data_IF_312894032584
#
_entry.id   IF_312894032584
#
_cell.length_a   1.000
_cell.length_b   1.000
_cell.length_c   1.000
_cell.angle_alpha   90.00
_cell.angle_beta   90.00
_cell.angle_gamma   90.00
#
_symmetry.space_group_name_H-M   'P 1'
#
loop_
_entity.id
_entity.type
_entity.pdbx_description
1 polymer ?
#
# COMPACT_ATOMS: atom_id res chain seq x y z
N UNK A 1 -13.96 -16.85 21.15
CA UNK A 1 -12.60 -16.07 22.03
C UNK A 1 -12.73 -16.58 23.78
N UNK A 2 -11.33 -17.44 23.77
CA UNK A 2 -10.76 -17.50 25.08
C UNK A 2 -10.69 -16.59 25.64
N UNK A 3 -10.79 -16.67 26.69
CA UNK A 3 -10.82 -15.91 28.04
C UNK A 3 -9.13 -15.85 28.70
N UNK A 4 -8.93 -14.91 28.48
CA UNK A 4 -7.34 -14.63 28.91
C UNK A 4 -7.03 -15.06 30.55
N UNK A 5 -6.07 -15.73 30.68
CA UNK A 5 -5.50 -16.09 31.93
C UNK A 5 -5.50 -14.49 32.47
N UNK A 6 -5.92 -15.62 34.42
CA UNK A 6 -5.69 -14.20 35.34
C UNK A 6 -4.55 -13.13 35.37
N UNK A 7 -3.21 -14.09 35.10
CA UNK A 7 -2.09 -13.11 35.17
C UNK A 7 -2.09 -12.34 33.91
N UNK A 8 -2.50 -12.41 33.08
CA UNK A 8 -2.70 -11.29 31.76
C UNK A 8 -3.64 -10.21 32.14
N UNK A 9 -4.69 -10.31 32.73
CA UNK A 9 -5.59 -9.52 32.99
C UNK A 9 -4.89 -8.48 33.73
N UNK A 10 -4.34 -8.96 35.21
CA UNK A 10 -3.30 -7.59 36.17
C UNK A 10 -2.60 -7.13 35.25
N UNK A 11 -1.81 -8.07 34.81
CA UNK A 11 -1.07 -6.82 32.89
C UNK A 11 -1.05 -5.99 32.51
N UNK A 12 -2.79 -6.12 32.16
CA UNK A 12 -3.32 -5.31 31.08
C UNK A 12 -4.20 -4.50 31.92
N UNK A 13 -4.14 -4.17 33.41
CA UNK A 13 -4.33 -2.73 34.41
C UNK A 13 -3.26 -1.93 34.38
N UNK A 14 -1.94 -2.78 34.23
CA UNK A 14 -0.96 -1.85 35.16
C UNK A 14 -0.45 -0.83 34.22
N UNK A 15 -0.42 0.53 35.10
CA UNK A 15 0.17 1.85 34.35
C UNK A 15 1.43 1.36 33.77
N UNK A 16 2.60 2.33 32.77
CA UNK A 16 3.36 2.68 32.05
C UNK A 16 4.72 2.58 33.73
N UNK A 17 4.39 2.95 34.40
CA UNK A 17 4.80 3.06 36.12
C UNK A 17 5.42 2.00 36.32
N UNK A 18 3.79 1.37 36.52
CA UNK A 18 4.00 0.34 37.08
C UNK A 18 4.75 -0.66 36.65
N UNK A 19 4.91 -0.85 35.43
CA UNK A 19 5.02 -2.04 34.38
C UNK A 19 7.05 -1.45 34.29
N UNK A 20 7.54 -0.06 34.55
CA UNK A 20 8.81 0.15 35.20
C UNK A 20 9.46 -0.23 36.65
N UNK A 21 8.39 -0.30 37.46
CA UNK A 21 8.65 -1.00 38.86
C UNK A 21 9.01 -2.16 38.67
N UNK A 22 7.87 -3.21 37.98
CA UNK A 22 8.24 -4.37 37.65
C UNK A 22 9.80 -4.75 37.42
N UNK A 23 9.63 -4.29 36.42
CA UNK A 23 11.26 -4.42 35.53
C UNK A 23 12.54 -3.89 36.55
N UNK A 24 12.04 -2.77 37.27
CA UNK A 24 13.76 -3.05 38.13
C UNK A 24 13.04 -3.27 39.35
N UNK A 25 12.13 -4.20 39.79
CA UNK A 25 12.26 -4.85 41.13
C UNK A 25 12.70 -6.05 40.36
N UNK A 26 12.60 -6.63 39.32
CA UNK A 26 13.55 -8.06 38.82
C UNK A 26 14.61 -7.67 38.29
N UNK A 27 15.30 -6.47 38.32
CA UNK A 27 16.97 -6.22 38.30
C UNK A 27 17.56 -6.24 40.03
N UNK A 28 16.71 -6.19 40.87
CA UNK A 28 17.18 -6.13 42.29
C UNK A 28 17.52 -4.46 42.10
N UNK A 29 16.89 -3.37 41.37
CA UNK A 29 17.62 -2.08 41.72
C UNK A 29 16.12 -1.70 42.47
N UNK A 30 16.48 -0.87 43.88
CA UNK A 30 15.26 0.28 44.60
C UNK A 30 14.50 0.71 44.03
N UNK A 31 13.15 0.55 43.96
CA UNK A 31 12.33 1.32 43.03
C UNK A 31 11.24 2.18 43.96
N UNK A 32 10.67 1.81 45.42
CA UNK A 32 10.12 2.32 45.85
C UNK A 32 9.86 3.81 46.34
N UNK A 33 11.54 4.03 46.24
CA UNK A 33 11.58 5.95 46.64
C UNK A 33 11.98 6.45 45.21
N UNK A 34 11.84 5.64 44.17
CA UNK A 34 12.10 6.67 42.80
C UNK A 34 10.07 6.62 42.11
N UNK A 35 10.19 8.37 42.14
CA UNK A 35 8.81 8.46 41.30
C UNK A 35 8.85 9.34 40.14
N UNK A 36 8.21 9.26 39.19
CA UNK A 36 8.18 9.70 37.79
C UNK A 36 9.43 9.82 37.13
N UNK A 37 9.87 10.61 37.01
CA UNK A 37 10.97 10.96 36.11
C UNK A 37 12.13 10.01 36.35
N UNK A 38 12.34 9.74 37.41
CA UNK A 38 13.38 9.24 37.92
C UNK A 38 13.17 7.12 37.91
N UNK A 39 12.20 7.22 38.23
CA UNK A 39 11.68 5.36 37.99
C UNK A 39 11.76 5.42 36.15
N UNK A 40 10.96 6.15 35.63
CA UNK A 40 11.31 5.90 33.70
C UNK A 40 12.29 6.16 33.54
N UNK A 41 13.87 6.69 33.79
CA UNK A 41 14.99 7.07 33.63
C UNK A 41 15.64 5.79 34.07
N UNK A 42 15.13 5.03 35.42
CA UNK A 42 15.85 3.93 36.04
C UNK A 42 15.38 2.68 34.93
N UNK A 43 14.33 2.53 34.83
CA UNK A 43 13.92 1.58 34.13
C UNK A 43 14.20 1.69 32.69
N UNK A 44 14.65 2.74 31.51
CA UNK A 44 15.63 2.60 30.56
C UNK A 44 16.49 1.79 30.51
N UNK A 45 16.89 2.18 31.30
CA UNK A 45 18.77 1.88 31.61
C UNK A 45 18.60 -0.12 31.42
N UNK A 46 17.41 -0.28 31.81
CA UNK A 46 17.89 -1.75 31.65
C UNK A 46 17.30 -2.72 30.54
N UNK A 47 17.54 -3.73 30.31
CA UNK A 47 17.13 -4.48 28.97
C UNK A 47 15.24 -4.71 28.86
N UNK A 48 15.21 -5.03 29.79
CA UNK A 48 13.60 -5.55 29.49
C UNK A 48 12.30 -4.30 29.72
N UNK A 49 12.69 -3.09 29.81
CA UNK A 49 11.86 -1.98 30.13
C UNK A 49 11.73 -1.53 28.08
N UNK A 50 12.73 -1.03 27.62
CA UNK A 50 12.94 -0.98 26.42
C UNK A 50 12.38 -1.65 25.69
N UNK A 51 12.62 -3.36 25.61
CA UNK A 51 12.35 -4.15 24.58
C UNK A 51 10.53 -3.86 25.01
N UNK A 52 10.02 -4.46 26.08
CA UNK A 52 8.42 -4.26 26.15
C UNK A 52 7.65 -2.96 25.90
N UNK A 53 8.06 -1.91 25.73
CA UNK A 53 7.36 -0.83 25.05
C UNK A 53 7.81 -0.69 23.69
N UNK A 54 9.01 -1.38 22.87
CA UNK A 54 9.11 -1.55 21.96
C UNK A 54 8.44 -2.81 20.94
N UNK A 55 7.99 -3.57 21.52
CA UNK A 55 7.09 -5.01 21.43
C UNK A 55 5.68 -3.83 21.24
N UNK A 56 5.25 -3.53 22.53
CA UNK A 56 3.63 -2.82 22.59
C UNK A 56 3.68 -1.91 21.63
N UNK A 57 4.39 -1.17 21.26
CA UNK A 57 4.37 0.02 20.79
C UNK A 57 4.24 -0.57 18.86
N UNK A 58 4.87 -1.64 18.74
CA UNK A 58 5.01 -2.02 17.26
C UNK A 58 3.93 -2.68 17.44
N UNK A 59 3.19 -3.68 17.93
CA UNK A 59 1.84 -4.29 18.04
C UNK A 59 0.65 -3.20 17.81
N UNK A 60 0.58 -1.96 18.63
CA UNK A 60 -0.21 -1.29 18.05
C UNK A 60 0.04 0.21 17.01
N UNK A 61 0.92 0.10 16.37
CA UNK A 61 1.10 0.26 15.15
C UNK A 61 1.04 -0.48 14.11
N UNK A 62 0.99 -1.97 14.34
CA UNK A 62 0.72 -2.43 13.68
C UNK A 62 -0.75 -2.41 13.37
N UNK A 63 -1.72 -2.69 14.49
CA UNK A 63 -2.96 -2.74 14.65
C UNK A 63 -3.74 -1.64 13.84
N UNK A 64 -2.77 -0.62 14.07
CA UNK A 64 -3.38 1.20 13.21
C UNK A 64 -3.19 0.91 11.85
N UNK A 65 -1.80 -0.02 11.29
CA UNK A 65 -1.73 0.06 9.69
C UNK A 65 -2.51 -0.92 9.30
N UNK A 66 -2.83 -2.16 9.87
CA UNK A 66 -4.39 -3.20 9.52
C UNK A 66 -5.83 -2.72 9.78
N UNK A 67 -6.16 -2.02 10.47
CA UNK A 67 -7.19 -1.05 10.70
C UNK A 67 -7.43 -0.25 9.45
N UNK A 68 -6.93 0.48 8.68
CA UNK A 68 -6.64 1.30 7.66
C UNK A 68 -7.41 0.43 6.31
N UNK A 69 -8.65 0.61 5.75
CA UNK A 69 -8.46 -0.24 4.74
C UNK A 69 -8.53 0.83 3.53
N UNK A 70 -7.52 0.85 2.37
CA UNK A 70 -7.14 0.88 1.28
C UNK A 70 -7.86 0.71 0.14
N UNK A 71 -8.17 1.36 -0.57
CA UNK A 71 -9.13 0.80 -1.94
C UNK A 71 -8.13 0.74 -3.49
N UNK A 72 -6.58 0.79 -3.51
CA UNK A 72 -5.96 0.42 -3.96
C UNK A 72 -5.45 -0.99 -3.84
N UNK A 73 -5.85 -1.83 -2.46
CA UNK A 73 -5.71 -3.04 -1.76
C UNK A 73 -6.42 -4.04 -2.95
N UNK A 74 -7.45 -3.45 -3.36
CA UNK A 74 -8.16 -4.41 -4.49
C UNK A 74 -8.10 -4.94 -5.49
N UNK A 75 -6.82 -3.93 -6.49
CA UNK A 75 -6.92 -4.10 -7.96
C UNK A 75 -4.86 -4.31 -8.08
N UNK A 76 -4.41 -3.83 -6.93
CA UNK A 76 -3.53 -3.72 -6.77
C UNK A 76 -2.44 -5.13 -6.26
N UNK A 77 -1.03 -5.74 -7.57
CA UNK A 77 -1.11 -6.99 -6.71
C UNK A 77 0.34 -6.79 -6.21
N UNK A 78 0.25 -7.21 -5.12
CA UNK A 78 1.67 -6.63 -4.16
C UNK A 78 2.99 -7.72 -4.58
N UNK A 79 4.25 -7.73 -4.62
CA UNK A 79 5.41 -8.43 -4.82
C UNK A 79 6.22 -8.11 -3.68
N UNK A 80 7.20 -9.19 -3.69
CA UNK A 80 8.23 -9.01 -2.88
C UNK A 80 9.73 -8.92 -3.77
N UNK A 81 10.33 -7.85 -3.03
CA UNK A 81 11.83 -7.99 -3.86
C UNK A 81 12.74 -7.87 -2.89
N UNK A 82 14.13 -8.50 -3.38
CA UNK A 82 14.75 -9.05 -2.21
C UNK A 82 16.18 -7.71 -1.67
N UNK A 83 15.95 -6.54 -2.64
CA UNK A 83 17.04 -5.58 -2.78
C UNK A 83 16.37 -4.55 -2.87
N UNK A 84 17.32 -3.24 -2.74
CA UNK A 84 16.84 -1.77 -3.40
C UNK A 84 17.09 -1.12 -4.93
N UNK A 85 17.71 -2.30 -4.87
CA UNK A 85 18.07 -2.29 -7.05
C UNK A 85 16.89 -2.13 -7.78
N UNK A 86 16.74 -1.85 -9.09
CA UNK A 86 16.26 -1.84 -9.54
C UNK A 86 16.12 -2.99 -10.27
N UNK A 87 14.71 -3.62 -10.11
CA UNK A 87 14.60 -5.18 -10.60
C UNK A 87 13.74 -5.13 -11.71
N UNK A 88 14.26 -5.49 -13.38
CA UNK A 88 13.71 -5.50 -14.75
C UNK A 88 12.55 -6.64 -14.13
N UNK A 89 11.59 -6.44 -14.57
CA UNK A 89 10.50 -6.93 -15.33
C UNK A 89 10.25 -7.08 -16.69
N UNK A 90 10.11 -8.44 -17.24
CA UNK A 90 10.42 -8.59 -18.42
C UNK A 90 8.87 -8.86 -18.84
N UNK A 91 8.14 -8.64 -19.99
CA UNK A 91 6.22 -8.46 -20.07
C UNK A 91 6.89 -8.89 -21.43
N UNK A 92 6.25 -10.35 -21.76
CA UNK A 92 6.82 -11.08 -22.81
C UNK A 92 5.25 -11.12 -23.91
N UNK A 93 5.39 -10.82 -24.86
CA UNK A 93 4.46 -9.98 -25.54
C UNK A 93 3.23 -11.73 -25.93
N UNK A 94 2.42 -11.45 -26.93
CA UNK A 94 1.34 -12.31 -27.02
C UNK A 94 2.13 -13.43 -28.62
N UNK A 95 2.20 -14.74 -28.57
CA UNK A 95 2.29 -15.30 -29.88
C UNK A 95 2.03 -14.25 -30.80
N UNK A 96 2.35 -14.29 -32.30
CA UNK A 96 1.64 -13.63 -33.44
C UNK A 96 0.90 -14.35 -33.90
N UNK A 97 -0.03 -14.01 -34.68
CA UNK A 97 -1.31 -14.23 -34.83
C UNK A 97 -0.70 -15.47 -36.17
N UNK A 98 -1.44 -16.66 -36.28
CA UNK A 98 -1.20 -17.63 -36.97
C UNK A 98 -1.17 -17.39 -38.56
N UNK A 99 -1.09 -17.46 -39.45
CA UNK A 99 -1.29 -17.05 -40.88
C UNK A 99 -1.75 -18.40 -41.15
N UNK A 100 -2.31 -18.01 -42.40
CA UNK A 100 -3.47 -19.34 -43.20
C UNK A 100 -2.33 -19.70 -44.65
N UNK A 101 -2.00 -20.78 -44.30
CA UNK A 101 -0.51 -21.61 -45.31
C UNK A 101 -1.36 -22.59 -46.58
N UNK A 102 -1.28 -21.94 -47.74
CA UNK A 102 -1.38 -23.27 -48.77
C UNK A 102 -0.81 -24.11 -48.60
N UNK A 103 -1.41 -25.21 -49.12
CA UNK A 103 -0.50 -26.46 -49.55
C UNK A 103 0.08 -26.11 -50.36
N UNK A 104 1.72 -27.07 -49.49
CA UNK A 104 2.76 -26.97 -50.19
C UNK A 104 3.77 -25.44 -49.63
N UNK A 105 2.17 -24.56 -48.89
CA UNK A 105 3.39 -23.15 -48.39
C UNK A 105 4.66 -23.24 -47.22
N UNK A 106 5.88 -22.30 -47.23
CA UNK A 106 6.37 -21.93 -46.16
C UNK A 106 5.83 -21.25 -44.99
N UNK A 107 5.93 -21.79 -43.76
CA UNK A 107 6.23 -21.47 -42.33
C UNK A 107 6.67 -20.54 -42.34
N UNK A 108 5.98 -19.29 -41.71
CA UNK A 108 6.98 -18.03 -41.48
C UNK A 108 7.12 -17.68 -40.09
N UNK A 109 8.16 -17.36 -39.89
CA UNK A 109 8.59 -17.51 -38.25
C UNK A 109 8.55 -15.95 -37.62
N UNK A 110 7.53 -16.07 -36.87
CA UNK A 110 7.14 -15.01 -35.60
C UNK A 110 8.27 -14.63 -34.56
N UNK A 111 8.54 -13.69 -34.42
CA UNK A 111 9.40 -12.96 -33.35
C UNK A 111 8.33 -12.86 -32.07
N UNK A 112 8.56 -12.77 -30.59
CA UNK A 112 8.21 -12.49 -29.35
C UNK A 112 8.33 -11.22 -29.10
N UNK A 113 7.46 -10.62 -29.31
CA UNK A 113 8.11 -8.87 -28.82
C UNK A 113 7.97 -8.92 -27.67
N UNK A 114 9.17 -8.39 -26.72
CA UNK A 114 9.51 -7.93 -25.24
C UNK A 114 9.82 -6.86 -24.85
N UNK A 115 8.90 -6.61 -23.91
CA UNK A 115 8.79 -5.27 -23.19
C UNK A 115 9.57 -5.51 -21.70
N UNK A 116 10.43 -3.94 -21.13
CA UNK A 116 10.74 -4.41 -20.03
C UNK A 116 10.34 -2.89 -18.71
N UNK A 117 9.95 -3.73 -17.35
CA UNK A 117 9.45 -2.66 -16.87
C UNK A 117 10.69 -2.33 -15.64
N UNK A 118 10.98 -1.44 -14.96
CA UNK A 118 11.66 -1.70 -13.81
C UNK A 118 10.74 -1.29 -12.52
N UNK A 119 11.03 -2.05 -11.96
CA UNK A 119 10.58 -1.74 -10.45
C UNK A 119 11.73 -1.43 -9.36
N UNK A 120 11.68 -0.47 -8.20
CA UNK A 120 12.67 -0.21 -7.76
C UNK A 120 11.60 0.32 -6.43
N UNK A 121 12.21 -0.14 -4.69
CA UNK A 121 11.49 0.14 -3.74
C UNK A 121 12.24 1.29 -3.33
N UNK A 122 11.42 2.21 -2.98
CA UNK A 122 11.37 3.36 -2.24
C UNK A 122 11.24 3.26 -0.67
N UNK A 123 12.21 3.91 0.08
CA UNK A 123 12.23 3.95 2.07
C UNK A 123 11.28 5.18 2.23
N UNK A 124 10.42 4.91 2.96
CA UNK A 124 9.79 6.45 3.56
C UNK A 124 10.20 6.00 5.28
N UNK A 125 9.80 7.07 5.53
CA UNK A 125 9.81 6.82 6.96
C UNK A 125 9.88 8.49 7.92
N UNK A 126 9.09 8.53 9.19
CA UNK A 126 9.18 9.48 9.97
C UNK A 126 9.48 9.50 11.15
N UNK A 127 10.39 9.97 11.74
CA UNK A 127 11.06 9.72 13.62
C UNK A 127 9.88 10.56 14.13
N UNK A 128 9.21 10.17 14.84
CA UNK A 128 8.62 10.58 16.05
C UNK A 128 9.55 11.01 17.75
N UNK A 129 9.26 12.09 17.76
CA UNK A 129 10.10 12.43 19.55
C UNK A 129 8.73 12.96 20.08
N UNK A 130 9.35 12.01 21.67
CA UNK A 130 8.37 12.27 22.34
C UNK A 130 8.90 12.93 23.80
N UNK A 131 8.40 14.16 24.62
CA UNK A 131 8.63 14.63 25.72
C UNK A 131 9.02 13.87 27.03
N UNK A 132 9.34 13.90 27.21
CA UNK A 132 9.28 13.49 28.73
C UNK A 132 8.42 13.85 30.10
N UNK A 133 7.64 15.15 29.03
CA UNK A 133 6.24 15.65 29.97
C UNK A 133 5.15 14.73 29.45
N UNK A 134 5.46 14.58 28.13
CA UNK A 134 4.25 13.68 27.11
C UNK A 134 4.55 12.18 28.16
N UNK A 135 5.47 12.01 28.45
CA UNK A 135 5.69 9.76 29.27
C UNK A 135 4.92 10.44 30.70
N UNK A 136 5.18 11.53 31.38
CA UNK A 136 4.83 11.43 33.28
C UNK A 136 3.44 12.33 33.23
N UNK A 137 3.26 12.68 32.09
CA UNK A 137 1.92 14.15 32.81
C UNK A 137 0.65 12.83 31.86
N UNK A 138 0.83 11.63 31.80
CA UNK A 138 -0.52 10.95 31.55
C UNK A 138 -0.31 10.24 30.22
N UNK A 139 0.08 10.18 30.19
CA UNK A 139 -1.67 9.44 28.79
C UNK A 139 -0.69 8.47 28.33
N UNK A 140 -1.29 7.04 28.73
CA UNK A 140 -1.28 5.67 28.48
C UNK A 140 -1.92 5.70 27.21
N UNK A 141 -2.84 6.79 27.19
CA UNK A 141 -3.79 6.77 25.67
C UNK A 141 -2.86 7.60 24.31
N UNK A 142 -1.95 8.74 24.96
CA UNK A 142 -0.91 9.15 23.72
C UNK A 142 0.00 8.22 23.26
N UNK A 143 0.23 7.15 24.42
CA UNK A 143 1.13 6.41 23.62
C UNK A 143 0.41 5.28 22.77
N UNK A 144 -1.12 5.06 23.14
CA UNK A 144 -1.55 4.10 22.13
C UNK A 144 -2.41 4.64 20.67
N UNK A 145 -2.52 6.08 20.78
CA UNK A 145 -3.37 6.64 19.64
C UNK A 145 -2.35 7.45 18.86
N UNK A 146 -0.44 7.71 19.28
CA UNK A 146 0.08 8.11 18.32
C UNK A 146 0.97 6.91 17.29
N UNK A 147 1.46 5.78 18.02
CA UNK A 147 1.34 4.73 16.90
C UNK A 147 0.44 4.61 15.91
N UNK A 148 -0.64 3.76 16.73
CA UNK A 148 -1.53 3.88 15.62
C UNK A 148 -1.78 4.50 14.45
N UNK A 149 -2.27 5.71 14.78
CA UNK A 149 -2.26 7.25 13.92
C UNK A 149 -0.90 7.10 12.97
N UNK A 150 0.17 6.56 13.53
CA UNK A 150 1.26 6.48 12.46
C UNK A 150 1.17 5.57 11.52
N UNK A 151 0.54 3.97 11.88
CA UNK A 151 0.41 3.32 11.24
C UNK A 151 -0.50 3.37 10.44
N UNK A 152 -1.83 4.25 10.46
CA UNK A 152 -2.75 4.62 9.81
C UNK A 152 -1.94 5.51 8.19
N UNK A 153 -0.80 6.45 9.13
CA UNK A 153 -0.55 7.67 8.10
C UNK A 153 0.47 6.68 6.84
N UNK A 154 1.22 5.84 7.29
CA UNK A 154 1.93 4.41 6.60
C UNK A 154 0.99 3.88 5.69
N UNK A 155 -0.09 3.45 5.88
CA UNK A 155 -1.20 2.77 5.11
C UNK A 155 -1.81 3.56 4.32
N UNK A 156 -2.05 4.55 4.36
CA UNK A 156 -2.46 6.18 3.38
C UNK A 156 -0.96 6.22 2.09
N UNK A 157 -0.15 6.84 2.79
CA UNK A 157 1.25 6.68 2.33
C UNK A 157 1.64 5.73 1.22
N UNK A 158 1.22 4.52 1.47
CA UNK A 158 1.60 3.24 0.61
C UNK A 158 0.18 3.73 -0.84
N UNK A 159 -0.92 4.11 -0.47
CA UNK A 159 -2.37 4.45 -1.46
C UNK A 159 -1.56 5.95 -2.44
N UNK A 160 -1.78 6.91 -1.56
CA UNK A 160 -0.62 8.07 -1.82
C UNK A 160 0.17 7.75 -3.36
N UNK A 161 1.28 7.15 -2.84
CA UNK A 161 2.26 6.68 -3.94
C UNK A 161 1.70 5.75 -4.98
N UNK A 162 0.95 5.07 -4.74
CA UNK A 162 0.32 3.98 -5.98
C UNK A 162 -0.76 5.03 -7.08
N UNK A 163 -1.21 5.95 -6.45
CA UNK A 163 -2.52 6.90 -7.00
C UNK A 163 -1.41 8.19 -7.72
N UNK A 164 -0.36 8.70 -6.63
CA UNK A 164 0.54 9.39 -7.89
C UNK A 164 1.50 8.90 -8.97
N UNK A 165 0.94 7.65 -9.51
CA UNK A 165 1.72 7.46 -10.78
C UNK A 165 0.34 8.07 -11.80
N UNK A 166 -0.70 7.66 -11.52
CA UNK A 166 -1.85 7.92 -12.29
C UNK A 166 -1.85 9.38 -12.26
N UNK A 167 -2.13 10.08 -11.18
CA UNK A 167 -1.96 12.00 -11.23
C UNK A 167 -1.16 12.37 -11.58
N UNK A 168 0.53 12.07 -11.91
CA UNK A 168 1.32 12.51 -12.27
C UNK A 168 1.13 13.12 -14.09
N UNK A 169 2.46 14.24 -14.14
CA UNK A 169 2.00 14.36 -15.26
C UNK A 169 0.92 15.37 -15.90
N UNK A 170 -0.02 16.32 -14.92
CA UNK A 170 -1.19 16.20 -14.82
C UNK A 170 -2.34 15.41 -15.56
N UNK A 171 -2.33 14.32 -14.90
CA UNK A 171 -3.36 12.88 -14.81
C UNK A 171 -2.93 12.27 -16.28
N UNK A 172 -1.98 12.53 -17.14
CA UNK A 172 -1.25 11.74 -17.95
C UNK A 172 -0.76 10.48 -17.41
N UNK A 173 -0.72 10.34 -16.38
CA UNK A 173 0.26 8.89 -16.02
C UNK A 173 1.70 9.58 -16.19
N UNK A 174 2.53 8.65 -15.23
CA UNK A 174 3.83 8.21 -14.93
C UNK A 174 4.60 8.12 -16.84
N UNK A 175 5.37 8.47 -16.91
CA UNK A 175 6.42 8.26 -18.11
C UNK A 175 6.73 6.94 -18.03
N UNK A 176 6.71 5.91 -19.46
CA UNK A 176 7.07 4.79 -19.47
C UNK A 176 8.10 4.38 -20.10
N UNK A 177 8.69 3.48 -20.21
CA UNK A 177 10.07 3.05 -20.95
C UNK A 177 10.35 3.36 -22.33
N UNK A 178 9.03 3.65 -22.63
CA UNK A 178 8.78 4.30 -24.30
C UNK A 178 8.61 5.62 -24.33
N UNK A 179 9.13 6.69 -22.94
CA UNK A 179 8.80 7.35 -22.67
C UNK A 179 8.15 8.36 -23.43
N UNK A 180 6.27 7.65 -23.49
CA UNK A 180 5.51 7.76 -23.87
C UNK A 180 4.61 7.49 -21.90
N UNK A 181 3.60 8.58 -21.91
CA UNK A 181 3.28 8.96 -20.54
C UNK A 181 2.30 7.97 -20.62
N UNK A 182 2.18 6.98 -19.46
CA UNK A 182 0.96 5.52 -19.06
C UNK A 182 -0.44 5.96 -20.05
N UNK A 183 -0.89 7.10 -19.40
CA UNK A 183 -2.09 7.66 -20.15
C UNK A 183 -1.66 8.68 -21.74
N UNK A 184 -1.95 7.76 -22.71
CA UNK A 184 -1.61 8.43 -23.93
C UNK A 184 -2.43 7.99 -25.20
N UNK A 185 -3.38 8.99 -25.45
CA UNK A 185 -4.01 8.42 -27.05
C UNK A 185 -3.94 7.73 -28.39
N UNK A 186 -2.36 7.85 -28.34
CA UNK A 186 -1.87 7.26 -29.81
C UNK A 186 -0.82 6.50 -29.38
N UNK A 187 0.08 6.27 -28.45
CA UNK A 187 1.31 5.06 -28.41
C UNK A 187 0.75 4.05 -27.90
N UNK A 188 -0.02 4.53 -26.66
CA UNK A 188 -0.90 3.57 -25.78
C UNK A 188 -2.28 3.27 -26.12
N UNK A 189 -2.60 4.14 -26.37
CA UNK A 189 -4.30 4.28 -27.32
C UNK A 189 -5.64 4.02 -26.12
N UNK A 190 -5.21 4.28 -25.04
CA UNK A 190 -5.74 4.04 -23.58
C UNK A 190 -6.59 5.48 -23.45
N UNK A 191 -6.76 5.96 -23.95
CA UNK A 191 -7.23 7.44 -23.61
C UNK A 191 -8.90 7.60 -24.52
N UNK A 192 -9.74 7.80 -23.94
CA UNK A 192 -11.06 7.54 -24.53
C UNK A 192 -11.18 9.49 -25.10
N UNK A 193 -11.77 9.26 -26.70
CA UNK A 193 -11.85 10.65 -27.18
C UNK A 193 -13.20 10.92 -26.99
N UNK A 194 -13.89 10.41 -26.12
CA UNK A 194 -15.22 10.63 -25.40
C UNK A 194 -15.49 11.22 -24.14
N UNK A 195 -15.11 12.38 -23.81
CA UNK A 195 -14.86 12.92 -22.96
C UNK A 195 -16.24 13.41 -22.12
N UNK A 196 -16.08 13.72 -20.89
CA UNK A 196 -16.83 14.13 -20.15
C UNK A 196 -17.64 13.46 -18.85
N UNK A 197 -18.58 13.42 -18.18
CA UNK A 197 -19.03 12.87 -17.10
C UNK A 197 -19.25 11.07 -16.91
N UNK A 198 -19.20 10.89 -15.86
CA UNK A 198 -19.64 9.23 -16.25
C UNK A 198 -20.58 8.91 -16.60
N UNK A 199 -21.13 8.04 -17.30
CA UNK A 199 -22.68 8.04 -18.04
C UNK A 199 -22.42 6.47 -18.67
N UNK A 200 -23.49 5.73 -18.92
CA UNK A 200 -23.57 4.32 -19.66
C UNK A 200 -22.79 4.34 -21.43
N UNK A 201 -22.90 6.15 -21.45
CA UNK A 201 -22.13 6.22 -23.24
C UNK A 201 -20.44 6.69 -22.81
N UNK A 202 -20.48 6.63 -22.25
CA UNK A 202 -19.01 6.73 -21.83
C UNK A 202 -18.00 5.72 -21.40
N UNK A 203 -18.89 5.08 -20.39
CA UNK A 203 -18.43 3.68 -19.92
C UNK A 203 -18.21 2.43 -20.87
N UNK A 204 -19.58 2.52 -21.54
CA UNK A 204 -19.15 1.47 -22.99
C UNK A 204 -18.38 2.32 -23.85
N UNK A 205 -17.79 3.37 -24.21
CA UNK A 205 -16.73 3.52 -24.85
C UNK A 205 -15.29 3.28 -24.42
N UNK A 206 -15.22 3.68 -22.82
CA UNK A 206 -14.06 2.41 -22.09
C UNK A 206 -13.95 1.45 -22.20
N UNK A 207 -15.23 0.72 -22.04
CA UNK A 207 -15.31 -0.43 -22.13
C UNK A 207 -14.57 -1.05 -23.65
N UNK A 208 -15.07 -0.45 -24.80
CA UNK A 208 -14.67 -0.49 -26.40
C UNK A 208 -13.34 -0.75 -26.59
N UNK A 209 -12.96 0.61 -25.77
CA UNK A 209 -11.44 1.14 -25.65
C UNK A 209 -10.40 -0.37 -25.08
N UNK A 210 -10.94 -0.32 -23.93
CA UNK A 210 -10.06 -1.81 -23.61
C UNK A 210 -9.82 -2.92 -24.34
N UNK A 211 -11.08 -3.58 -24.68
CA UNK A 211 -11.11 -4.75 -26.00
C UNK A 211 -10.81 -4.63 -26.99
N UNK A 212 -10.37 -3.15 -27.53
CA UNK A 212 -9.64 -3.03 -28.45
C UNK A 212 -8.13 -2.91 -28.45
N UNK A 213 -7.65 -2.96 -27.23
CA UNK A 213 -6.10 -3.11 -26.92
C UNK A 213 -5.21 -4.32 -27.17
N UNK A 214 -4.45 -3.67 -28.37
CA UNK A 214 -3.16 -4.42 -28.59
C UNK A 214 -1.81 -5.10 -27.94
N UNK A 215 -2.14 -6.31 -28.45
CA UNK A 215 -0.78 -6.90 -27.26
C UNK A 215 0.57 -6.72 -28.27
N UNK A 216 1.46 -6.74 -27.36
CA UNK A 216 2.93 -6.46 -28.03
C UNK A 216 3.24 -7.90 -29.24
N UNK A 217 3.09 -7.15 -30.03
CA UNK A 217 3.47 -8.29 -31.24
C UNK A 217 2.35 -8.36 -32.07
N UNK A 218 0.85 -7.39 -31.77
CA UNK A 218 -0.09 -7.68 -32.36
C UNK A 218 -1.16 -8.73 -32.16
N UNK A 219 -2.50 -8.05 -32.56
CA UNK A 219 -3.82 -9.38 -31.85
C UNK A 219 -4.40 -8.62 -30.92
N UNK A 220 -5.84 -8.55 -30.77
CA UNK A 220 -6.49 -8.09 -29.72
C UNK A 220 -6.40 -8.66 -28.11
N UNK A 221 -6.27 -7.56 -27.70
CA UNK A 221 -6.02 -8.99 -26.15
C UNK A 221 -7.17 -9.33 -25.67
N UNK A 222 -8.61 -8.14 -26.10
CA UNK A 222 -10.00 -8.52 -25.65
C UNK A 222 -10.18 -8.48 -24.11
N UNK A 223 -9.49 -7.60 -23.35
CA UNK A 223 -9.70 -7.25 -21.92
C UNK A 223 -10.99 -6.70 -21.40
N UNK A 224 -11.28 -7.58 -20.49
CA UNK A 224 -12.32 -7.46 -19.73
C UNK A 224 -12.34 -5.79 -18.64
N UNK A 225 -12.77 -5.32 -18.18
CA UNK A 225 -12.83 -3.78 -17.26
C UNK A 225 -13.03 -4.62 -15.76
N UNK A 226 -12.43 -4.90 -14.64
CA UNK A 226 -13.12 -5.61 -13.27
C UNK A 226 -12.99 -4.56 -12.76
N UNK A 227 -12.27 -3.14 -12.38
CA UNK A 227 -12.45 -2.24 -11.75
C UNK A 227 -12.61 -0.72 -12.14
N UNK A 228 -13.69 0.15 -11.51
CA UNK A 228 -13.80 1.26 -12.37
C UNK A 228 -13.52 1.96 -10.99
N UNK A 229 -12.35 2.79 -10.91
CA UNK A 229 -11.47 3.91 -9.97
C UNK A 229 -12.11 5.54 -10.76
N UNK A 230 -12.71 5.77 -9.70
CA UNK A 230 -13.65 7.38 -9.55
C UNK A 230 -12.93 8.02 -8.24
N UNK A 231 -12.59 9.48 -8.71
CA UNK A 231 -12.76 10.48 -7.21
C UNK A 231 -13.94 9.92 -6.09
N UNK A 232 -13.92 10.62 -5.22
CA UNK A 232 -15.00 10.47 -4.26
C UNK A 232 -15.82 11.34 -4.60
N UNK A 233 -15.61 12.44 -5.19
CA UNK A 233 -17.10 13.30 -5.75
C UNK A 233 -18.04 12.77 -6.87
N UNK A 234 -17.65 11.57 -7.39
CA UNK A 234 -18.20 11.02 -9.16
C UNK A 234 -18.51 9.60 -8.25
N UNK A 235 -18.49 9.32 -6.46
CA UNK A 235 -18.64 7.91 -6.54
C UNK A 235 -20.26 7.65 -6.61
N UNK A 236 -21.08 8.13 -5.94
CA UNK A 236 -22.50 7.84 -6.62
C UNK A 236 -22.75 8.05 -7.55
N UNK A 237 -22.85 9.38 -8.96
CA UNK A 237 -22.66 9.10 -9.76
C UNK A 237 -22.23 7.13 -10.43
N UNK A 238 -21.19 6.88 -10.28
CA UNK A 238 -20.52 5.65 -10.76
C UNK A 238 -21.21 4.70 -10.48
N UNK A 239 -21.80 4.77 -8.86
CA UNK A 239 -23.05 3.68 -8.46
C UNK A 239 -24.16 3.52 -9.54
N UNK A 240 -24.58 4.72 -9.36
CA UNK A 240 -26.18 4.86 -10.10
C UNK A 240 -25.83 4.51 -11.39
N UNK A 241 -24.56 4.62 -12.54
CA UNK A 241 -24.34 4.08 -13.51
C UNK A 241 -24.22 2.70 -13.79
N UNK A 242 -23.64 2.09 -12.79
CA UNK A 242 -23.25 0.60 -12.82
C UNK A 242 -24.31 -0.24 -12.01
N UNK A 243 -25.65 0.28 -11.61
CA UNK A 243 -26.07 -0.38 -11.35
C UNK A 243 -27.51 -0.19 -12.53
N UNK A 244 -27.33 0.60 -13.70
CA UNK A 244 -28.09 0.91 -14.55
C UNK A 244 -27.18 -0.61 -16.31
N UNK A 245 -25.92 -0.55 -15.79
CA UNK A 245 -24.82 -1.17 -16.80
C UNK A 245 -24.74 -2.93 -16.69
#
# INVERSE_FOLDING_TARGET
>A
IEKPHAAVRDVQRMSTLDIARACLSQTGRPSRDLSGMRLIKAALTTSDFPAILENSLGKVLRAGYESDSQSHTAWVKRTTVRDFKAAARVLLGSAPPLAAIVEGGEYTYGGLAENKTSLQIGKFGKALRLTWETLINDDLQAFAKVPAAMGAAARRAEADAVYALFTANSGAGQAMQDSVNLFDAGAHANVSATVGAISTGTLGAARSLLRKQLALGGGYLNLNPRFLIVPAESETLAEQVMAQA
#
